data_IF_788150848344
#
_entry.id   IF_788150848344
#
_cell.length_a   1.000
_cell.length_b   1.000
_cell.length_c   1.000
_cell.angle_alpha   90.00
_cell.angle_beta   90.00
_cell.angle_gamma   90.00
#
_symmetry.space_group_name_H-M   'P 1'
#
loop_
_entity.id
_entity.type
_entity.pdbx_description
1 polymer ?
#
# COMPACT_ATOMS: atom_id res chain seq x y z
N UNK A 1 -8.00 -39.12 -3.96
CA UNK A 1 -7.01 -38.75 -5.23
C UNK A 1 -5.75 -39.23 -5.18
N UNK A 2 -5.25 -38.76 -6.10
CA UNK A 2 -3.68 -39.62 -6.62
C UNK A 2 -2.89 -38.13 -5.65
N UNK A 3 -1.88 -38.81 -5.61
CA UNK A 3 -0.72 -37.77 -4.16
C UNK A 3 -0.10 -36.81 -4.92
N UNK A 4 0.32 -37.13 -6.68
CA UNK A 4 0.96 -35.64 -7.20
C UNK A 4 -0.42 -34.69 -7.47
N UNK A 5 -1.49 -34.93 -7.65
CA UNK A 5 -2.58 -33.93 -7.87
C UNK A 5 -3.09 -33.01 -6.23
N UNK A 6 -2.33 -33.87 -5.10
CA UNK A 6 -2.65 -32.95 -4.01
C UNK A 6 -1.66 -31.93 -3.88
N UNK A 7 -0.43 -32.90 -4.08
CA UNK A 7 0.77 -32.06 -3.90
C UNK A 7 0.87 -30.36 -4.96
N UNK A 8 -0.07 -30.71 -6.32
CA UNK A 8 0.11 -30.03 -7.52
C UNK A 8 -0.82 -28.85 -7.26
N UNK A 9 -2.38 -29.44 -5.96
CA UNK A 9 -3.21 -27.93 -5.51
C UNK A 9 -2.41 -27.42 -4.55
N UNK A 10 -1.43 -27.96 -3.35
CA UNK A 10 -0.80 -27.05 -2.47
C UNK A 10 -0.15 -25.98 -3.08
N UNK A 11 0.72 -26.65 -4.15
CA UNK A 11 1.82 -25.66 -4.94
C UNK A 11 0.87 -24.31 -5.59
N UNK A 12 -0.73 -25.01 -5.97
CA UNK A 12 -1.06 -23.59 -6.89
C UNK A 12 -1.71 -22.47 -5.69
N UNK A 13 -2.05 -23.20 -4.79
CA UNK A 13 -2.76 -22.77 -3.75
C UNK A 13 -1.76 -21.31 -2.90
N UNK A 14 -0.48 -21.85 -2.72
CA UNK A 14 0.93 -21.31 -2.21
C UNK A 14 1.25 -19.66 -2.95
N UNK A 15 1.38 -20.55 -4.31
CA UNK A 15 1.29 -19.51 -5.58
C UNK A 15 0.51 -18.40 -5.83
N UNK A 16 -0.85 -18.49 -5.71
CA UNK A 16 -1.38 -17.76 -6.18
C UNK A 16 -1.82 -17.22 -4.85
N UNK A 17 -1.60 -17.35 -3.18
CA UNK A 17 -1.70 -16.47 -2.32
C UNK A 17 -0.11 -15.49 -2.54
N UNK A 18 0.89 -15.58 -3.04
CA UNK A 18 1.76 -15.10 -3.48
C UNK A 18 1.59 -14.09 -4.44
N UNK A 19 0.98 -14.65 -5.37
CA UNK A 19 0.58 -13.20 -6.36
C UNK A 19 -0.37 -12.38 -6.10
N UNK A 20 -1.55 -12.87 -5.24
CA UNK A 20 -2.38 -11.81 -4.37
C UNK A 20 -1.71 -10.51 -3.54
N UNK A 21 -0.76 -10.92 -3.07
CA UNK A 21 0.06 -9.92 -2.74
C UNK A 21 -0.12 -10.22 -0.72
N UNK A 22 -0.24 -11.87 -0.64
CA UNK A 22 -0.29 -11.97 0.58
C UNK A 22 1.27 -12.13 1.48
N UNK A 23 2.07 -11.26 2.47
CA UNK A 23 3.01 -11.83 3.72
C UNK A 23 3.70 -12.84 3.09
N UNK A 24 4.60 -12.86 3.28
CA UNK A 24 5.32 -14.58 2.72
C UNK A 24 4.99 -15.32 4.23
N UNK A 25 5.47 -14.59 5.35
CA UNK A 25 4.83 -15.97 6.45
C UNK A 25 3.09 -16.40 6.45
N UNK A 26 2.54 -15.31 5.74
CA UNK A 26 1.32 -15.96 5.75
C UNK A 26 1.14 -16.83 5.16
N UNK A 27 1.78 -16.69 3.82
CA UNK A 27 1.75 -17.82 2.72
C UNK A 27 2.33 -18.87 3.29
N UNK A 28 2.86 -18.82 3.71
CA UNK A 28 3.71 -20.79 4.71
C UNK A 28 2.52 -21.01 5.75
N UNK A 29 2.15 -20.14 6.43
CA UNK A 29 1.08 -20.65 7.45
C UNK A 29 -0.55 -21.36 6.78
N UNK A 30 -0.82 -20.56 5.76
CA UNK A 30 -1.98 -20.84 5.16
C UNK A 30 -1.92 -21.92 4.17
N UNK A 31 -0.28 -22.12 3.33
CA UNK A 31 -0.72 -23.02 2.64
C UNK A 31 -0.12 -24.76 3.18
N UNK A 32 0.48 -24.18 4.39
CA UNK A 32 0.34 -25.75 5.72
C UNK A 32 -0.55 -26.00 6.29
N UNK A 33 -1.30 -25.03 6.67
CA UNK A 33 -2.75 -25.21 7.06
C UNK A 33 -3.67 -26.29 6.32
N UNK A 34 -3.96 -26.02 4.98
CA UNK A 34 -4.22 -26.24 3.92
C UNK A 34 -3.91 -27.68 3.79
N UNK A 35 -2.17 -28.35 3.74
CA UNK A 35 -1.61 -29.11 3.38
C UNK A 35 -2.03 -30.22 4.59
N UNK A 36 -1.98 -30.16 5.93
CA UNK A 36 -2.23 -30.96 6.93
C UNK A 36 -3.77 -30.65 6.90
N UNK A 37 -4.70 -29.90 6.39
CA UNK A 37 -6.20 -30.08 6.44
C UNK A 37 -6.31 -31.29 5.44
N UNK A 38 -5.47 -31.52 4.15
CA UNK A 38 -5.76 -32.51 3.10
C UNK A 38 -4.65 -33.58 3.67
N UNK A 39 -4.06 -34.20 4.77
CA UNK A 39 -3.38 -35.27 5.22
C UNK A 39 -1.78 -34.85 4.23
N UNK A 40 -1.02 -34.29 4.00
CA UNK A 40 -0.09 -34.23 3.55
C UNK A 40 0.89 -33.56 4.11
N UNK A 41 1.83 -33.97 5.34
CA UNK A 41 2.71 -33.06 5.74
C UNK A 41 3.78 -32.36 4.68
N UNK A 42 3.85 -30.82 4.71
CA UNK A 42 4.54 -30.36 4.12
C UNK A 42 5.64 -29.10 5.18
N UNK A 43 7.02 -29.02 4.15
CA UNK A 43 7.29 -27.57 4.75
C UNK A 43 7.67 -26.44 3.71
N UNK A 44 7.25 -25.31 3.68
CA UNK A 44 7.37 -24.96 3.17
C UNK A 44 7.88 -23.26 3.65
N UNK A 45 8.81 -22.62 3.01
CA UNK A 45 9.53 -21.46 2.85
C UNK A 45 9.23 -20.57 1.49
N UNK A 46 8.74 -19.15 2.27
CA UNK A 46 7.98 -18.13 1.55
C UNK A 46 8.67 -17.16 1.42
N UNK A 47 9.76 -16.31 0.43
CA UNK A 47 10.02 -15.04 0.14
C UNK A 47 9.53 -14.36 -0.84
N UNK A 48 9.78 -12.77 -0.68
CA UNK A 48 8.57 -11.83 -1.75
C UNK A 48 9.39 -12.33 -3.21
N UNK A 49 10.62 -12.94 -3.10
CA UNK A 49 10.75 -13.86 -5.10
C UNK A 49 10.44 -15.23 -5.04
N UNK A 50 10.34 -15.82 -4.21
CA UNK A 50 10.57 -17.56 -4.28
C UNK A 50 9.68 -18.08 -3.34
N UNK A 51 9.17 -19.21 -3.41
CA UNK A 51 8.27 -20.17 -2.81
C UNK A 51 9.40 -21.50 -2.77
N UNK A 52 9.28 -21.99 -1.74
CA UNK A 52 10.41 -23.67 -1.82
C UNK A 52 9.23 -24.28 -0.98
N UNK A 53 9.03 -25.86 -1.32
CA UNK A 53 7.70 -26.51 -1.07
C UNK A 53 8.64 -27.78 -1.08
N UNK A 54 9.28 -28.30 0.46
CA UNK A 54 9.12 -29.29 0.36
C UNK A 54 8.23 -30.64 1.08
N UNK A 55 7.90 -31.47 0.52
CA UNK A 55 7.14 -33.08 0.98
C UNK A 55 8.08 -34.14 1.85
N UNK A 56 8.31 -34.08 3.02
CA UNK A 56 9.01 -35.56 3.70
C UNK A 56 8.33 -36.56 3.36
N UNK A 57 7.35 -37.00 3.04
CA UNK A 57 6.57 -38.10 3.32
C UNK A 57 6.34 -38.43 1.78
N UNK A 58 6.77 -37.90 0.61
CA UNK A 58 6.82 -38.22 -0.43
C UNK A 58 8.10 -38.38 -1.11
N UNK A 59 8.53 -38.89 -0.54
CA UNK A 59 10.04 -39.19 -1.64
C UNK A 59 10.86 -37.56 -1.28
N UNK A 60 10.76 -37.14 -0.27
CA UNK A 60 11.84 -35.80 -0.14
C UNK A 60 11.33 -34.87 -1.00
N UNK A 61 10.02 -35.07 -1.73
CA UNK A 61 10.00 -34.11 -3.14
C UNK A 61 10.42 -32.56 -2.81
N UNK A 62 11.27 -31.63 -3.55
CA UNK A 62 11.23 -30.44 -3.38
C UNK A 62 10.66 -29.77 -4.73
N UNK A 63 10.09 -28.85 -4.42
CA UNK A 63 9.88 -27.70 -5.58
C UNK A 63 10.16 -26.77 -5.28
N UNK A 64 10.84 -25.72 -5.86
CA UNK A 64 11.12 -24.66 -6.13
C UNK A 64 10.97 -23.71 -6.96
N UNK A 65 9.99 -22.55 -6.64
CA UNK A 65 9.42 -21.83 -7.62
C UNK A 65 9.90 -20.24 -7.47
N UNK A 66 10.39 -19.70 -8.37
CA UNK A 66 10.90 -18.30 -8.52
C UNK A 66 9.53 -18.06 -9.15
N UNK A 67 9.22 -16.59 -8.23
CA UNK A 67 7.88 -15.38 -8.57
C UNK A 67 8.56 -14.14 -8.99
N UNK A 68 7.90 -13.49 -9.53
CA UNK A 68 8.49 -12.02 -10.00
C UNK A 68 7.51 -11.26 -8.42
N UNK A 69 7.42 -9.83 -7.89
CA UNK A 69 6.76 -9.64 -6.92
C UNK A 69 5.83 -9.66 -7.29
N UNK A 70 5.05 -10.05 -6.07
CA UNK A 70 3.82 -9.19 -6.09
C UNK A 70 2.94 -8.70 -6.55
N UNK A 71 1.77 -9.03 -7.20
CA UNK A 71 0.65 -8.27 -8.05
C UNK A 71 -0.41 -8.10 -6.64
N UNK A 72 -0.95 -6.85 -6.80
CA UNK A 72 -1.62 -6.37 -5.02
C UNK A 72 -3.51 -7.18 -6.26
N UNK A 73 -3.81 -7.90 -5.25
CA UNK A 73 -5.24 -8.83 -5.91
C UNK A 73 -5.88 -9.10 -4.29
N UNK A 74 -6.74 -7.91 -3.69
CA UNK A 74 -7.18 -8.17 -2.38
C UNK A 74 -8.44 -9.25 -2.64
N UNK A 75 -9.14 -9.10 -3.50
CA UNK A 75 -10.38 -10.00 -3.95
C UNK A 75 -9.93 -11.15 -3.96
N UNK A 76 -8.73 -11.49 -5.01
CA UNK A 76 -8.32 -12.82 -5.00
C UNK A 76 -7.83 -13.49 -3.75
N UNK A 77 -7.18 -12.43 -2.81
CA UNK A 77 -6.35 -12.59 -1.76
C UNK A 77 -8.05 -13.42 -0.35
N UNK A 78 -8.81 -12.91 -0.62
CA UNK A 78 -10.15 -12.91 0.52
C UNK A 78 -10.80 -14.21 -0.43
N UNK A 79 -10.85 -14.49 -1.43
CA UNK A 79 -11.89 -15.60 -2.16
C UNK A 79 -10.82 -17.09 -1.55
N UNK A 80 -9.44 -16.73 -2.35
CA UNK A 80 -8.64 -17.32 -1.80
C UNK A 80 -8.77 -18.16 -0.41
N UNK A 81 -8.63 -17.33 1.11
CA UNK A 81 -8.36 -17.69 2.21
C UNK A 81 -10.34 -18.03 2.87
N UNK A 82 -11.21 -17.60 1.86
CA UNK A 82 -12.45 -18.20 2.19
C UNK A 82 -12.66 -19.71 1.86
N UNK A 83 -11.97 -20.25 0.63
CA UNK A 83 -12.19 -21.62 0.09
C UNK A 83 -11.19 -22.35 1.02
N UNK A 84 -9.82 -21.38 1.41
CA UNK A 84 -9.36 -23.07 1.99
C UNK A 84 -9.99 -23.15 3.94
N UNK A 85 -11.23 -22.33 4.15
CA UNK A 85 -11.72 -22.41 5.25
C UNK A 85 -12.85 -23.59 4.98
N UNK A 86 -13.64 -23.61 3.84
CA UNK A 86 -14.70 -25.04 3.50
C UNK A 86 -14.49 -26.01 3.43
N UNK A 87 -15.46 -26.67 4.10
CA UNK A 87 -15.22 -28.22 4.36
C UNK A 87 -14.50 -29.28 3.37
N UNK A 88 -14.19 -30.01 4.08
CA UNK A 88 -13.62 -31.03 3.08
C UNK A 88 -14.40 -31.80 2.17
N UNK A 89 -14.43 -31.27 0.86
CA UNK A 89 -15.46 -31.99 -0.27
C UNK A 89 -15.08 -32.98 -0.88
N UNK A 90 -15.61 -34.08 -1.17
CA UNK A 90 -15.05 -35.21 -2.15
C UNK A 90 -14.53 -34.79 -3.67
N UNK A 91 -15.43 -33.68 -3.91
CA UNK A 91 -15.16 -32.60 -5.41
C UNK A 91 -13.77 -31.98 -5.19
N UNK A 92 -13.24 -31.67 -6.60
CA UNK A 92 -11.89 -30.70 -6.16
C UNK A 92 -13.23 -29.59 -6.28
N UNK A 93 -12.42 -28.36 -5.70
CA UNK A 93 -12.78 -27.44 -5.63
C UNK A 93 -12.23 -26.49 -6.45
N UNK A 94 -13.18 -25.51 -8.11
CA UNK A 94 -12.22 -24.96 -8.69
C UNK A 94 -11.39 -23.52 -8.05
N UNK A 95 -10.45 -23.19 -9.08
CA UNK A 95 -9.63 -22.30 -8.12
C UNK A 95 -9.99 -20.74 -7.90
N UNK A 96 -10.02 -20.26 -6.65
CA UNK A 96 -10.67 -19.10 -6.52
C UNK A 96 -10.38 -18.21 -7.96
N UNK A 97 -11.54 -17.52 -7.92
CA UNK A 97 -11.18 -15.66 -8.93
C UNK A 97 -11.24 -14.65 -8.35
N UNK A 98 -10.55 -13.67 -8.84
CA UNK A 98 -10.15 -12.70 -8.28
C UNK A 98 -11.70 -11.59 -8.69
N UNK A 99 -11.40 -10.61 -8.22
CA UNK A 99 -12.86 -9.27 -8.19
C UNK A 99 -11.77 -8.99 -9.61
N UNK A 100 -11.87 -8.86 -11.03
CA UNK A 100 -12.41 -7.86 -12.43
C UNK A 100 -12.93 -6.77 -12.17
N UNK A 101 -12.33 -5.46 -12.23
CA UNK A 101 -12.59 -4.10 -12.96
C UNK A 101 -12.50 -3.91 -14.02
N UNK A 102 -13.46 -3.32 -14.88
CA UNK A 102 -14.02 -2.85 -16.24
C UNK A 102 -12.70 -1.80 -16.23
N UNK A 103 -12.10 -1.80 -17.45
CA UNK A 103 -10.29 -0.95 -17.79
C UNK A 103 -11.42 0.90 -17.73
N UNK A 104 -12.47 0.69 -17.57
CA UNK A 104 -13.22 2.53 -17.54
C UNK A 104 -13.12 2.80 -15.89
N UNK A 105 -13.50 2.20 -15.20
CA UNK A 105 -13.53 1.79 -13.82
C UNK A 105 -12.18 1.93 -13.38
N UNK A 106 -11.11 1.37 -13.67
CA UNK A 106 -9.61 1.13 -13.02
C UNK A 106 -9.04 3.21 -14.05
N UNK A 107 -9.63 3.33 -15.07
CA UNK A 107 -8.87 4.42 -15.38
C UNK A 107 -9.76 5.65 -14.80
N UNK A 108 -11.17 5.18 -14.24
CA UNK A 108 -11.66 6.46 -13.50
C UNK A 108 -11.10 6.19 -11.50
N UNK A 109 -10.73 5.11 -11.48
CA UNK A 109 -9.64 5.47 -10.24
C UNK A 109 -8.31 6.00 -10.02
N UNK A 110 -7.49 5.65 -10.89
CA UNK A 110 -6.48 5.90 -10.99
C UNK A 110 -6.38 7.63 -11.06
N UNK A 111 -7.36 8.03 -12.53
CA UNK A 111 -7.71 9.54 -12.52
C UNK A 111 -8.15 10.12 -11.04
N UNK A 112 -8.98 9.64 -10.41
CA UNK A 112 -9.31 10.44 -9.22
C UNK A 112 -8.46 10.30 -7.49
N UNK A 113 -7.52 9.31 -7.81
CA UNK A 113 -6.58 8.93 -6.79
C UNK A 113 -5.73 10.57 -6.78
N UNK A 114 -5.04 10.96 -7.16
CA UNK A 114 -4.06 12.20 -7.04
C UNK A 114 -5.11 13.90 -6.78
N UNK A 115 -6.51 13.71 -7.18
CA UNK A 115 -7.25 15.13 -6.74
C UNK A 115 -7.73 14.47 -5.34
N UNK A 116 -8.11 13.44 -5.10
CA UNK A 116 -8.59 12.50 -3.46
C UNK A 116 -7.44 12.68 -2.50
N UNK A 117 -6.27 12.96 -3.24
CA UNK A 117 -4.96 12.50 -2.14
C UNK A 117 -5.01 14.69 -1.91
N UNK A 118 -5.26 15.22 -2.70
CA UNK A 118 -4.73 16.47 -2.27
C UNK A 118 -5.84 17.27 -1.74
N UNK A 119 -6.94 16.87 -1.86
CA UNK A 119 -8.70 16.71 -1.02
C UNK A 119 -8.39 16.66 0.73
N UNK A 120 -7.18 15.76 1.11
CA UNK A 120 -6.85 15.50 2.19
C UNK A 120 -5.49 16.12 2.60
N UNK A 121 -4.78 16.38 1.69
CA UNK A 121 -3.71 17.20 2.49
C UNK A 121 -3.75 18.56 2.82
N UNK A 122 -4.73 19.06 1.66
CA UNK A 122 -5.05 20.47 1.70
C UNK A 122 -4.08 21.28 0.39
N UNK A 123 -4.57 22.04 -0.58
CA UNK A 123 -4.12 22.41 -1.68
C UNK A 123 -4.85 23.75 -2.15
N UNK A 124 -4.46 24.64 -3.61
CA UNK A 124 -4.78 25.07 -3.98
C UNK A 124 -5.80 24.49 -5.23
N UNK A 125 -7.28 25.49 -5.37
CA UNK A 125 -8.19 24.58 -6.51
C UNK A 125 -7.81 24.23 -7.86
N UNK A 126 -6.63 25.63 -8.58
CA UNK A 126 -5.78 24.67 -9.39
C UNK A 126 -5.12 23.58 -9.34
N UNK A 127 -4.47 23.47 -8.65
CA UNK A 127 -3.96 22.30 -8.16
C UNK A 127 -4.59 21.38 -8.67
N UNK A 128 -5.91 21.22 -7.97
CA UNK A 128 -7.03 19.64 -8.23
C UNK A 128 -7.72 19.75 -8.99
N UNK A 129 -8.02 20.82 -9.92
CA UNK A 129 -8.31 20.24 -11.67
C UNK A 129 -7.02 19.73 -12.36
N UNK A 130 -5.39 20.85 -12.08
CA UNK A 130 -4.78 19.75 -12.93
C UNK A 130 -4.28 18.16 -12.42
N UNK A 131 -4.53 18.58 -11.48
CA UNK A 131 -3.85 16.24 -10.92
C UNK A 131 -4.95 15.71 -11.13
N UNK A 132 -6.25 16.31 -11.69
CA UNK A 132 -6.96 14.68 -12.65
C UNK A 132 -6.31 14.65 -13.88
N UNK A 133 -5.64 15.93 -14.64
CA UNK A 133 -5.17 15.70 -15.82
C UNK A 133 -3.58 14.64 -15.35
N UNK A 134 -2.87 14.65 -14.67
CA UNK A 134 -2.06 14.24 -13.85
C UNK A 134 -1.96 12.96 -14.06
N UNK A 135 -3.37 12.17 -13.16
CA UNK A 135 -3.64 10.75 -12.72
C UNK A 135 -3.88 10.12 -14.30
N UNK A 136 -4.43 11.07 -15.22
CA UNK A 136 -4.71 10.49 -16.12
C UNK A 136 -3.41 10.34 -17.00
N UNK A 137 -2.44 10.97 -17.06
CA UNK A 137 -0.82 10.78 -17.77
C UNK A 137 -0.11 9.96 -17.07
N UNK A 138 -0.70 9.72 -15.88
CA UNK A 138 0.06 8.58 -15.11
C UNK A 138 -0.47 7.22 -15.37
N UNK A 139 -1.68 6.76 -15.32
CA UNK A 139 -2.41 6.20 -16.27
C UNK A 139 -2.14 5.32 -17.11
N UNK A 140 -2.27 6.84 -18.60
CA UNK A 140 -1.18 6.60 -19.85
C UNK A 140 0.03 6.15 -19.91
N UNK A 141 1.00 6.55 -19.19
CA UNK A 141 2.48 5.52 -18.96
C UNK A 141 2.31 4.49 -18.49
N UNK A 142 1.19 4.17 -17.42
CA UNK A 142 1.21 2.56 -17.17
C UNK A 142 0.77 1.73 -18.10
N UNK A 143 0.04 2.60 -19.18
CA UNK A 143 -0.59 1.39 -20.11
C UNK A 143 0.18 1.30 -21.37
N UNK A 144 1.25 2.63 -21.58
CA UNK A 144 2.03 2.45 -22.41
C UNK A 144 3.63 1.57 -22.22
N UNK A 145 3.51 1.85 -20.76
CA UNK A 145 5.05 1.09 -20.56
C UNK A 145 5.18 -0.58 -20.28
N UNK A 146 4.87 -1.34 -21.04
CA UNK A 146 5.10 -2.65 -20.81
C UNK A 146 5.89 -3.69 -20.97
N UNK A 147 6.05 -4.64 -20.21
CA UNK A 147 7.36 -5.52 -20.40
C UNK A 147 8.46 -5.29 -19.76
N UNK A 148 9.73 -5.36 -20.74
CA UNK A 148 10.90 -4.35 -20.11
C UNK A 148 10.90 -3.00 -19.69
N UNK A 149 9.94 -2.31 -19.87
CA UNK A 149 10.15 -0.79 -19.75
C UNK A 149 9.24 -1.03 -18.62
N UNK A 150 8.28 -1.50 -18.29
CA UNK A 150 7.80 -1.68 -16.52
C UNK A 150 8.42 -1.42 -16.01
N UNK A 151 9.73 -1.31 -15.66
CA UNK A 151 10.95 -1.42 -14.48
C UNK A 151 11.09 0.23 -14.45
N UNK A 152 10.81 1.12 -15.18
CA UNK A 152 11.05 2.22 -15.31
C UNK A 152 9.68 3.34 -15.51
N UNK A 153 8.86 2.66 -15.06
CA UNK A 153 7.34 3.31 -15.08
C UNK A 153 7.34 4.16 -13.98
N UNK A 154 7.84 4.22 -12.75
CA UNK A 154 7.88 4.67 -11.64
C UNK A 154 8.91 6.55 -12.10
N UNK A 155 10.04 5.73 -12.42
CA UNK A 155 10.53 6.68 -12.72
C UNK A 155 9.82 8.12 -13.82
N UNK A 156 9.85 7.01 -15.05
CA UNK A 156 9.52 7.96 -16.01
C UNK A 156 7.97 8.67 -16.03
N UNK A 157 7.04 8.09 -15.28
CA UNK A 157 5.96 8.79 -15.00
C UNK A 157 6.08 9.99 -14.08
N UNK A 158 7.18 10.17 -12.93
CA UNK A 158 7.47 10.78 -12.45
C UNK A 158 8.18 12.33 -12.95
N UNK A 159 9.10 12.00 -13.81
CA UNK A 159 9.86 12.80 -14.64
C UNK A 159 8.81 13.73 -15.76
N UNK A 160 7.82 12.80 -16.67
CA UNK A 160 7.07 13.82 -16.98
C UNK A 160 5.94 14.61 -16.51
N UNK A 161 5.34 13.74 -15.37
CA UNK A 161 4.46 14.42 -14.67
C UNK A 161 5.00 15.93 -14.20
N UNK A 162 6.39 16.26 -13.59
CA UNK A 162 6.81 16.82 -12.97
C UNK A 162 6.79 17.84 -13.72
N UNK A 163 7.38 17.43 -15.02
CA UNK A 163 7.85 18.66 -16.45
C UNK A 163 6.57 19.21 -16.61
N UNK A 164 5.36 18.21 -16.84
CA UNK A 164 3.93 18.90 -16.97
C UNK A 164 3.74 20.31 -15.84
N UNK A 165 3.96 19.93 -14.58
CA UNK A 165 3.69 20.49 -13.60
C UNK A 165 4.78 21.92 -13.61
N UNK A 166 6.12 21.70 -13.96
CA UNK A 166 6.37 22.80 -14.12
C UNK A 166 6.48 24.30 -15.46
N UNK A 167 5.92 23.55 -16.13
CA UNK A 167 5.47 23.70 -17.34
C UNK A 167 4.18 24.70 -17.12
N UNK A 168 2.77 24.25 -16.54
CA UNK A 168 1.58 24.61 -15.95
C UNK A 168 2.21 25.84 -14.29
N UNK A 169 3.49 25.41 -13.96
CA UNK A 169 3.54 26.11 -12.61
C UNK A 169 4.12 27.62 -13.73
N UNK A 170 5.11 27.75 -15.28
CA UNK A 170 5.51 28.64 -15.66
C UNK A 170 4.32 29.76 -16.80
N UNK A 171 3.84 28.97 -16.67
CA UNK A 171 2.12 29.83 -17.31
C UNK A 171 1.57 31.24 -15.71
N UNK A 172 2.44 31.43 -14.48
CA UNK A 172 2.60 32.11 -14.00
C UNK A 172 0.21 31.47 -13.05
N UNK A 173 0.24 30.09 -13.19
CA UNK A 173 -0.87 29.33 -12.39
C UNK A 173 -0.46 29.24 -10.59
N UNK A 174 -0.96 29.40 -9.89
CA UNK A 174 -0.64 29.85 -8.46
C UNK A 174 -0.84 28.07 -8.28
N UNK A 175 0.45 27.04 -8.40
CA UNK A 175 0.18 25.29 -7.77
C UNK A 175 1.51 25.78 -7.01
N UNK A 176 1.03 24.49 -6.15
CA UNK A 176 2.09 23.85 -4.94
C UNK A 176 3.07 22.88 -5.97
N UNK A 177 3.73 23.09 -6.31
CA UNK A 177 4.53 22.27 -7.40
C UNK A 177 4.61 20.77 -6.57
N UNK A 178 5.59 20.89 -5.72
CA UNK A 178 6.48 19.66 -4.70
C UNK A 178 4.67 18.91 -4.75
N UNK A 179 3.72 19.17 -4.12
CA UNK A 179 2.49 18.86 -3.21
C UNK A 179 2.05 17.89 -4.49
N UNK A 180 2.12 18.88 -5.73
CA UNK A 180 0.96 18.24 -6.52
C UNK A 180 1.62 17.45 -7.57
N UNK A 181 3.13 17.29 -7.65
CA UNK A 181 3.55 16.13 -8.03
C UNK A 181 3.98 15.04 -7.33
N UNK A 182 3.94 14.77 -6.23
CA UNK A 182 3.63 13.50 -5.57
C UNK A 182 2.51 13.25 -5.18
N UNK A 183 1.45 14.11 -5.04
CA UNK A 183 -0.06 13.62 -5.21
C UNK A 183 -0.42 13.20 -6.67
N UNK A 184 0.15 13.30 -7.90
CA UNK A 184 -0.04 12.36 -9.21
C UNK A 184 0.31 11.11 -9.09
N UNK A 185 1.81 11.03 -8.64
CA UNK A 185 2.71 9.99 -8.25
C UNK A 185 1.97 8.69 -7.14
N UNK A 186 0.85 9.18 -6.10
CA UNK A 186 0.73 8.98 -5.36
C UNK A 186 0.73 7.07 -5.29
N UNK A 187 -0.07 6.64 -6.67
CA UNK A 187 -0.62 5.86 -6.35
C UNK A 187 1.02 4.48 -6.92
N UNK A 188 2.10 5.06 -7.31
CA UNK A 188 3.22 4.33 -7.02
C UNK A 188 3.93 3.77 -5.94
N UNK A 189 3.89 4.91 -4.75
CA UNK A 189 4.27 4.76 -3.37
C UNK A 189 3.56 3.30 -3.00
N UNK A 190 4.88 2.39 -2.92
CA UNK A 190 4.52 0.86 -2.88
C UNK A 190 3.62 0.36 -1.06
N UNK A 191 2.40 1.16 -0.60
CA UNK A 191 1.92 1.09 0.39
C UNK A 191 1.64 -0.39 0.94
N UNK A 192 1.40 -1.17 0.19
CA UNK A 192 1.02 -2.82 0.24
C UNK A 192 2.50 -3.22 0.62
N UNK A 193 3.36 -3.15 -0.27
CA UNK A 193 4.71 -3.65 0.30
C UNK A 193 5.19 -3.26 1.62
N UNK A 194 4.98 -1.87 1.81
CA UNK A 194 5.91 -1.62 3.13
C UNK A 194 4.60 -1.86 4.17
N UNK A 195 3.94 -2.31 4.31
CA UNK A 195 2.59 -2.99 5.20
C UNK A 195 3.22 -4.12 5.58
N UNK A 196 3.14 -4.93 4.48
CA UNK A 196 3.42 -6.45 4.28
C UNK A 196 5.30 -6.11 5.44
N UNK A 197 6.24 -5.80 4.31
CA UNK A 197 7.66 -5.60 5.22
C UNK A 197 7.66 -5.46 6.52
N UNK A 198 6.92 -4.17 7.47
CA UNK A 198 6.11 -3.68 8.93
C UNK A 198 5.88 -5.16 9.21
N UNK A 199 4.77 -5.96 8.43
CA UNK A 199 4.66 -6.96 9.28
C UNK A 199 5.60 -8.07 9.08
N UNK A 200 6.05 -8.58 8.42
CA UNK A 200 7.48 -9.76 8.17
C UNK A 200 8.18 -9.00 9.23
N UNK A 201 8.70 -8.13 9.69
CA UNK A 201 9.30 -7.75 10.78
C UNK A 201 8.90 -7.87 12.22
N UNK A 202 7.83 -7.43 12.52
CA UNK A 202 6.93 -7.60 13.55
C UNK A 202 6.36 -9.22 13.64
N UNK A 203 6.54 -9.98 12.94
CA UNK A 203 6.76 -11.54 13.11
C UNK A 203 8.34 -12.29 13.16
N UNK A 204 9.07 -11.55 12.89
CA UNK A 204 10.48 -11.76 13.15
C UNK A 204 11.16 -12.37 11.87
N UNK A 205 10.38 -12.31 10.41
CA UNK A 205 10.59 -12.99 9.48
C UNK A 205 11.21 -11.56 8.35
N UNK A 206 12.64 -11.43 9.59
CA UNK A 206 13.50 -10.55 8.83
C UNK A 206 13.62 -10.59 7.45
N UNK A 207 14.20 -11.84 6.57
CA UNK A 207 14.59 -12.34 5.52
C UNK A 207 13.60 -11.29 4.58
N UNK A 208 12.23 -11.89 4.29
CA UNK A 208 11.45 -11.35 3.54
C UNK A 208 10.86 -9.90 4.20
N UNK A 209 10.94 -9.41 5.50
CA UNK A 209 10.85 -8.04 5.79
C UNK A 209 12.06 -6.96 5.25
N UNK A 210 12.99 -7.40 5.20
CA UNK A 210 14.46 -6.43 4.94
C UNK A 210 14.24 -6.53 3.10
N UNK A 211 14.00 -7.74 2.56
CA UNK A 211 13.57 -7.75 1.25
C UNK A 211 12.67 -6.55 0.53
N UNK A 212 11.32 -6.73 1.26
CA UNK A 212 10.64 -5.91 1.09
C UNK A 212 10.62 -4.23 1.16
N UNK A 213 11.22 -4.06 2.02
CA UNK A 213 11.73 -2.64 2.51
C UNK A 213 12.32 -2.03 1.41
N UNK A 214 13.30 -3.18 1.31
CA UNK A 214 14.75 -2.94 0.13
C UNK A 214 13.53 -2.74 -1.42
N UNK A 215 12.63 -3.49 -1.75
CA UNK A 215 12.22 -2.98 -2.67
C UNK A 215 11.28 -1.97 -2.93
N UNK A 216 10.81 -1.69 -1.81
CA UNK A 216 10.40 -0.13 -1.55
C UNK A 216 11.37 0.91 -1.61
N UNK A 217 12.30 0.90 -0.88
CA UNK A 217 13.17 1.77 -0.88
C UNK A 217 14.29 2.51 -2.46
N UNK A 218 13.73 1.00 -3.32
CA UNK A 218 14.09 1.42 -5.09
C UNK A 218 13.10 2.40 -5.61
N UNK A 219 12.01 1.51 -5.26
CA UNK A 219 10.65 2.32 -6.16
C UNK A 219 10.42 4.20 -5.18
N UNK A 220 10.56 4.22 -4.14
CA UNK A 220 10.48 5.74 -3.91
C UNK A 220 12.07 6.29 -4.16
N UNK A 221 13.30 5.84 -4.57
CA UNK A 221 14.54 6.33 -5.09
C UNK A 221 13.99 6.45 -6.40
N UNK A 222 13.11 5.94 -7.27
CA UNK A 222 12.93 6.48 -9.07
C UNK A 222 12.12 7.56 -9.18
N UNK A 223 11.04 7.23 -7.53
CA UNK A 223 9.75 8.22 -7.91
C UNK A 223 10.79 10.28 -7.68
N UNK A 224 11.71 9.46 -6.32
CA UNK A 224 12.53 11.13 -5.98
C UNK A 224 13.68 11.59 -7.04
N UNK A 225 14.14 10.54 -7.65
CA UNK A 225 15.08 11.10 -8.42
C UNK A 225 14.32 11.64 -9.92
N UNK A 226 13.21 10.59 -10.31
CA UNK A 226 12.22 11.30 -11.27
C UNK A 226 11.80 12.96 -11.33
N UNK A 227 11.30 13.40 -9.89
CA UNK A 227 10.99 14.57 -9.69
C UNK A 227 11.99 15.36 -9.91
N UNK A 228 12.73 15.15 -8.85
CA UNK A 228 14.38 16.51 -9.51
C UNK A 228 14.81 16.33 -10.72
N UNK A 229 14.65 15.39 -11.66
CA UNK A 229 14.84 15.39 -12.34
C UNK A 229 14.20 16.17 -13.55
N UNK A 230 13.22 16.09 -13.61
CA UNK A 230 12.23 16.91 -14.00
C UNK A 230 11.87 18.06 -13.65
N UNK A 231 12.09 18.37 -12.15
CA UNK A 231 12.14 20.18 -11.84
C UNK A 231 13.54 21.07 -12.44
N UNK A 232 14.95 20.04 -12.58
CA UNK A 232 15.31 20.97 -13.02
C UNK A 232 15.39 20.81 -14.85
N UNK A 233 15.45 20.11 -15.83
CA UNK A 233 14.87 19.92 -16.74
C UNK A 233 13.94 21.10 -16.84
N UNK A 234 12.71 20.93 -16.40
CA UNK A 234 11.28 22.16 -16.58
C UNK A 234 12.04 23.52 -16.58
N UNK A 235 13.10 23.87 -15.13
CA UNK A 235 13.73 24.92 -14.53
C UNK A 235 14.41 25.39 -16.19
N UNK A 236 14.97 24.33 -16.65
CA UNK A 236 15.94 24.66 -17.62
C UNK A 236 15.34 25.26 -18.97
N UNK A 237 13.98 24.35 -19.50
CA UNK A 237 13.54 25.01 -20.18
C UNK A 237 12.13 26.33 -20.38
N UNK A 238 11.95 26.49 -19.18
CA UNK A 238 10.65 27.27 -19.08
C UNK A 238 11.11 28.45 -17.97
N UNK A 239 12.63 28.28 -17.25
CA UNK A 239 12.73 28.81 -16.21
C UNK A 239 12.37 28.76 -14.98
N UNK A 240 12.92 29.53 -13.72
CA UNK A 240 12.52 28.81 -13.19
C UNK A 240 10.89 29.65 -11.98
N UNK A 241 10.24 28.73 -12.09
CA UNK A 241 8.75 29.00 -11.50
C UNK A 241 8.52 29.68 -10.15
N UNK A 242 7.59 30.23 -9.99
CA UNK A 242 7.90 31.12 -8.77
C UNK A 242 6.73 29.79 -7.92
N UNK A 243 7.69 29.50 -6.68
CA UNK A 243 7.30 27.98 -6.18
C UNK A 243 6.50 29.29 -5.05
N UNK A 244 4.94 29.02 -4.93
CA UNK A 244 4.18 29.29 -4.10
C UNK A 244 3.93 28.31 -2.91
N UNK A 245 4.41 28.62 -2.00
CA UNK A 245 4.36 28.10 -0.46
C UNK A 245 3.32 27.42 -0.33
N UNK A 246 3.18 26.55 0.08
CA UNK A 246 1.72 25.55 0.75
C UNK A 246 0.61 26.74 1.44
N UNK A 247 -0.71 26.44 0.45
CA UNK A 247 -1.73 27.15 0.50
C UNK A 247 -3.18 26.03 1.28
N UNK A 248 -3.94 26.37 1.70
CA UNK A 248 -4.97 25.36 1.95
C UNK A 248 -6.29 25.84 1.59
N UNK A 249 -6.61 26.11 0.50
CA UNK A 249 -7.82 26.94 0.08
C UNK A 249 -8.86 25.80 0.18
N UNK A 250 -8.65 24.69 0.82
CA UNK A 250 -10.06 23.60 0.77
C UNK A 250 -10.93 23.32 2.30
N UNK A 251 -12.21 23.80 2.17
CA UNK A 251 -12.69 23.71 3.47
C UNK A 251 -13.35 22.13 3.88
N UNK A 252 -13.03 22.06 5.14
CA UNK A 252 -13.09 20.43 5.67
C UNK A 252 -14.19 19.75 4.93
N UNK A 253 -15.35 20.16 4.75
CA UNK A 253 -16.39 19.23 3.67
C UNK A 253 -15.35 18.73 2.46
N UNK A 254 -14.64 19.04 1.74
CA UNK A 254 -13.87 18.52 0.88
C UNK A 254 -13.41 17.27 0.90
N UNK A 255 -12.15 17.46 2.52
CA UNK A 255 -11.67 16.34 3.30
C UNK A 255 -12.23 14.98 3.40
N UNK A 256 -13.45 15.38 4.15
CA UNK A 256 -14.20 14.63 4.06
C UNK A 256 -15.00 13.93 2.90
N UNK A 257 -15.06 14.34 2.06
CA UNK A 257 -15.65 13.71 0.61
C UNK A 257 -13.92 13.36 -0.12
N UNK A 258 -13.21 13.98 0.28
CA UNK A 258 -11.95 13.20 -0.54
C UNK A 258 -11.50 11.96 0.35
N UNK A 259 -11.80 11.75 1.60
CA UNK A 259 -11.91 9.92 1.99
C UNK A 259 -12.22 8.92 1.45
N UNK A 260 -13.70 8.82 1.53
CA UNK A 260 -14.21 7.83 0.89
C UNK A 260 -13.49 7.94 -0.70
N UNK A 261 -13.57 9.33 -1.52
CA UNK A 261 -12.73 8.73 -2.92
C UNK A 261 -11.59 8.26 -2.80
N UNK A 262 -10.80 8.46 -2.15
CA UNK A 262 -9.39 7.93 -2.24
C UNK A 262 -9.44 6.78 -1.93
N UNK A 263 -10.61 6.33 -0.57
CA UNK A 263 -10.33 4.72 -0.36
C UNK A 263 -11.31 3.60 -1.59
N UNK A 264 -12.33 4.41 -2.04
CA UNK A 264 -12.87 3.93 -3.46
C UNK A 264 -11.81 3.38 -4.51
N UNK A 265 -11.06 4.61 -4.84
CA UNK A 265 -10.02 4.49 -5.81
C UNK A 265 -9.49 3.41 -5.79
N UNK A 266 -8.42 3.38 -4.52
CA UNK A 266 -7.57 2.69 -3.93
C UNK A 266 -7.96 1.52 -3.63
N UNK A 267 -9.21 1.09 -3.13
CA UNK A 267 -10.26 -0.39 -3.18
C UNK A 267 -10.28 -1.03 -4.70
N UNK A 268 -10.59 -0.42 -5.88
CA UNK A 268 -10.60 -0.67 -7.24
C UNK A 268 -8.99 -0.96 -7.70
N UNK A 269 -7.99 -0.36 -7.71
CA UNK A 269 -6.98 -0.30 -7.87
C UNK A 269 -6.15 -1.31 -7.40
N UNK A 270 -6.25 -1.97 -6.33
CA UNK A 270 -6.14 -3.16 -6.01
C UNK A 270 -6.87 -4.95 -5.39
N UNK A 271 -8.22 -4.32 -6.77
CA UNK A 271 -8.82 -5.32 -6.67
C UNK A 271 -9.89 -5.66 -5.27
N UNK A 272 -9.70 -4.75 -4.58
CA UNK A 272 -10.54 -5.45 -3.12
C UNK A 272 -11.81 -5.55 -3.86
N UNK A 273 -12.85 -6.43 -2.72
CA UNK A 273 -14.34 -6.42 -2.96
C UNK A 273 -14.95 -5.49 -2.58
N UNK A 274 -16.40 -5.02 -3.33
CA UNK A 274 -16.87 -3.76 -2.69
C UNK A 274 -17.15 -3.39 -1.38
N UNK A 275 -17.72 -4.69 -0.55
CA UNK A 275 -17.78 -4.88 0.94
C UNK A 275 -16.61 -4.43 1.40
N UNK A 276 -15.61 -4.94 0.98
CA UNK A 276 -14.55 -4.94 2.00
C UNK A 276 -13.75 -3.65 2.06
N UNK A 277 -14.15 -2.53 1.10
CA UNK A 277 -13.44 -1.43 0.89
C UNK A 277 -14.88 -0.69 1.57
N UNK A 278 -16.18 -1.18 1.57
CA UNK A 278 -17.09 -0.12 2.59
C UNK A 278 -16.17 -0.61 4.34
N UNK A 279 -16.11 -1.86 4.53
CA UNK A 279 -15.64 -2.37 6.20
C UNK A 279 -14.53 -1.53 6.15
N UNK A 280 -13.54 -1.43 5.51
CA UNK A 280 -12.05 -0.82 5.47
C UNK A 280 -12.13 0.78 5.63
N UNK A 281 -13.07 1.96 5.69
CA UNK A 281 -13.59 3.08 5.22
C UNK A 281 -13.17 3.58 6.99
N UNK A 282 -13.43 2.50 8.17
CA UNK A 282 -13.26 3.52 9.37
C UNK A 282 -11.47 3.40 9.85
N UNK A 283 -10.89 2.26 9.17
CA UNK A 283 -9.45 2.53 9.42
C UNK A 283 -8.87 3.72 8.29
N UNK A 284 -9.97 4.63 7.34
CA UNK A 284 -8.91 5.20 6.57
C UNK A 284 -9.17 6.97 7.15
N UNK A 285 -10.68 6.60 7.96
CA UNK A 285 -10.85 7.79 9.10
C UNK A 285 -9.92 7.69 10.33
N UNK A 286 -9.53 6.87 10.62
CA UNK A 286 -8.47 6.84 11.86
C UNK A 286 -7.27 7.28 11.47
N UNK A 287 -6.45 6.56 10.08
CA UNK A 287 -5.44 7.05 9.35
C UNK A 287 -5.21 8.77 9.13
N UNK A 288 -6.51 8.93 8.79
CA UNK A 288 -6.71 10.20 8.39
C UNK A 288 -6.41 11.37 9.53
N UNK A 289 -7.53 10.66 10.58
CA UNK A 289 -7.36 12.64 11.71
C UNK A 289 -7.16 11.52 13.36
N UNK A 290 -6.31 10.67 13.29
CA UNK A 290 -6.23 9.86 14.27
C UNK A 290 -4.66 10.44 14.85
N UNK A 291 -3.84 10.60 14.12
CA UNK A 291 -2.58 11.26 14.90
C UNK A 291 -2.77 12.35 14.91
N UNK A 292 -3.32 13.31 14.75
CA UNK A 292 -3.91 14.55 15.37
C UNK A 292 -4.73 14.81 16.65
N UNK A 293 -5.83 13.95 16.98
CA UNK A 293 -6.32 13.80 18.26
C UNK A 293 -6.08 12.77 18.55
N UNK A 294 -4.94 11.43 18.90
CA UNK A 294 -4.59 10.96 19.40
C UNK A 294 -2.99 10.79 19.93
N UNK A 295 -2.93 12.24 20.29
CA UNK A 295 -1.58 12.38 20.66
C UNK A 295 -1.09 12.70 21.87
N UNK A 296 -1.75 13.42 22.62
CA UNK A 296 -1.83 12.75 24.12
C UNK A 296 -0.99 13.08 24.64
N UNK A 297 -0.36 14.85 23.92
CA UNK A 297 0.52 15.58 24.13
C UNK A 297 2.02 15.02 23.79
N UNK A 298 2.09 13.61 23.61
CA UNK A 298 3.23 13.25 22.58
C UNK A 298 3.48 13.17 21.71
N UNK A 299 2.90 14.03 20.94
CA UNK A 299 3.14 14.60 19.47
C UNK A 299 2.90 13.66 18.19
N UNK A 300 2.98 13.99 17.20
CA UNK A 300 2.73 13.63 15.64
C UNK A 300 3.49 11.81 16.27
N UNK A 301 4.15 11.80 16.80
CA UNK A 301 4.88 9.88 17.02
C UNK A 301 3.85 9.38 17.96
N UNK A 302 3.11 9.73 18.75
CA UNK A 302 2.54 9.03 19.59
C UNK A 302 1.19 8.83 19.08
N UNK A 303 1.15 10.07 18.53
CA UNK A 303 -0.09 9.85 17.85
C UNK A 303 -0.25 8.94 16.82
N UNK A 304 0.36 8.92 15.68
CA UNK A 304 0.77 7.67 15.06
C UNK A 304 0.97 6.82 15.26
N UNK A 305 1.14 6.24 16.62
CA UNK A 305 1.37 5.28 17.27
C UNK A 305 -0.30 4.21 17.47
N UNK A 306 -0.67 5.77 19.06
CA UNK A 306 -1.98 4.95 18.80
C UNK A 306 -3.11 4.63 18.06
N UNK A 307 -2.99 5.40 16.48
CA UNK A 307 -3.38 5.46 15.70
C UNK A 307 -3.38 4.29 14.88
N UNK A 308 -1.92 3.52 14.81
CA UNK A 308 -1.76 2.68 14.31
C UNK A 308 -2.19 1.01 15.05
N UNK A 309 -2.37 0.91 16.35
CA UNK A 309 -2.60 0.09 17.33
C UNK A 309 -4.26 0.03 16.87
N UNK A 310 -5.15 1.16 16.82
CA UNK A 310 -6.39 1.00 16.98
C UNK A 310 -7.44 0.62 15.24
N UNK A 311 -6.35 1.06 14.04
CA UNK A 311 -6.36 0.10 13.03
C UNK A 311 -6.03 -0.96 12.85
N UNK A 312 -5.15 -1.24 13.46
CA UNK A 312 -4.93 -3.04 13.25
C UNK A 312 -5.49 -3.97 14.08
N UNK A 313 -5.80 -3.49 15.71
CA UNK A 313 -6.93 -3.80 16.34
C UNK A 313 -8.56 -4.05 15.65
N UNK A 314 -8.79 -2.73 15.07
CA UNK A 314 -9.96 -2.80 14.18
C UNK A 314 -10.26 -3.89 13.15
N UNK A 315 -9.18 -3.74 12.29
CA UNK A 315 -8.70 -4.34 11.04
C UNK A 315 -8.55 -5.88 11.13
N UNK A 316 -8.23 -6.64 12.42
CA UNK A 316 -7.86 -7.41 12.75
C UNK A 316 -9.22 -8.20 12.88
N UNK A 317 -9.97 -7.69 13.96
CA UNK A 317 -11.15 -7.76 14.61
C UNK A 317 -12.66 -7.95 13.26
N UNK A 318 -12.60 -7.43 12.46
CA UNK A 318 -13.07 -7.33 11.30
C UNK A 318 -13.13 -8.63 10.67
N UNK A 319 -11.59 -8.70 10.35
CA UNK A 319 -11.01 -9.92 9.71
C UNK A 319 -11.68 -11.47 10.17
N UNK A 320 -11.21 -11.51 11.81
CA UNK A 320 -11.89 -12.54 12.24
C UNK A 320 -13.44 -12.83 12.46
N UNK A 321 -13.98 -11.53 12.24
CA UNK A 321 -15.96 -11.44 11.91
C UNK A 321 -15.97 -12.33 11.43
N UNK A 322 -15.30 -11.72 9.55
CA UNK A 322 -15.49 -12.42 8.23
C UNK A 322 -14.69 -13.39 8.01
N UNK A 323 -14.08 -13.83 8.85
CA UNK A 323 -13.07 -15.16 8.29
C UNK A 323 -11.70 -15.39 7.67
N UNK A 324 -11.61 -13.87 7.51
CA UNK A 324 -10.41 -12.86 6.60
C UNK A 324 -9.36 -12.80 7.06
N UNK A 325 -8.30 -12.17 6.19
CA UNK A 325 -7.10 -11.59 6.97
C UNK A 325 -6.97 -10.24 6.91
N UNK A 326 -6.23 -9.79 8.66
CA UNK A 326 -6.81 -8.06 8.78
C UNK A 326 -6.07 -7.37 7.79
N UNK A 327 -5.42 -7.57 6.87
CA UNK A 327 -4.02 -6.73 5.68
C UNK A 327 -4.98 -6.43 4.89
N UNK A 328 -6.29 -6.65 3.78
CA UNK A 328 -7.15 -6.20 3.35
C UNK A 328 -7.86 -5.36 3.60
N UNK A 329 -7.94 -4.97 5.40
CA UNK A 329 -9.15 -3.94 5.53
C UNK A 329 -7.32 -2.46 6.36
N UNK A 330 -6.65 -2.96 7.15
CA UNK A 330 -5.45 -2.66 7.64
C UNK A 330 -4.83 -1.94 6.88
N UNK A 331 -4.05 -1.73 5.70
CA UNK A 331 -3.84 -0.97 4.21
C UNK A 331 -3.85 0.01 3.88
N UNK A 332 -5.35 0.20 3.91
CA UNK A 332 -5.75 1.30 3.49
C UNK A 332 -5.66 2.49 4.83
N UNK A 333 -5.76 2.36 6.10
CA UNK A 333 -5.41 3.22 6.85
C UNK A 333 -3.84 3.72 6.97
N UNK A 334 -3.37 2.31 7.09
CA UNK A 334 -1.67 2.27 6.89
C UNK A 334 -1.10 3.50 5.97
N UNK A 335 -1.74 3.20 4.37
CA UNK A 335 -1.24 3.71 3.08
C UNK A 335 -1.78 5.29 3.63
N UNK A 336 -2.80 5.95 4.05
CA UNK A 336 -2.74 7.25 4.39
C UNK A 336 -1.59 7.85 5.58
N UNK A 337 -1.68 6.84 6.23
CA UNK A 337 -0.63 6.94 7.58
C UNK A 337 0.99 7.39 7.22
N UNK A 338 1.35 6.34 6.24
CA UNK A 338 2.70 6.26 5.52
C UNK A 338 3.38 7.90 5.27
N UNK A 339 4.29 8.39 5.70
CA UNK A 339 4.94 9.34 5.69
C UNK A 339 4.80 10.33 4.90
N UNK A 340 4.73 9.62 3.22
CA UNK A 340 4.53 10.08 2.26
C UNK A 340 3.83 11.34 1.99
N UNK A 341 2.21 11.33 2.65
CA UNK A 341 1.48 11.93 2.77
C UNK A 341 1.61 13.28 3.94
N UNK A 342 2.36 13.05 5.31
CA UNK A 342 2.52 14.11 5.83
C UNK A 342 3.39 14.66 5.84
N UNK A 343 4.76 14.06 5.55
CA UNK A 343 6.14 15.32 5.12
C UNK A 343 6.04 16.49 4.77
N UNK A 344 4.75 15.88 3.64
CA UNK A 344 4.25 17.37 3.20
C UNK A 344 4.05 18.08 3.87
N UNK A 345 2.76 18.19 4.93
CA UNK A 345 1.92 18.90 5.29
C UNK A 345 3.13 19.12 6.58
N UNK A 346 4.04 18.80 7.42
CA UNK A 346 4.77 18.76 8.28
C UNK A 346 6.06 19.70 7.91
N UNK A 347 6.33 19.91 6.20
CA UNK A 347 7.05 20.80 5.63
C UNK A 347 6.19 22.44 5.92
N UNK A 348 4.65 22.19 5.84
CA UNK A 348 3.83 23.34 5.46
C UNK A 348 3.57 24.06 6.86
N UNK A 349 3.66 23.16 8.25
CA UNK A 349 3.09 23.48 9.30
C UNK A 349 3.79 24.28 10.18
N UNK A 350 4.57 25.02 9.84
CA UNK A 350 5.93 25.80 10.63
C UNK A 350 5.15 27.54 10.65
N UNK A 351 3.77 27.38 10.43
CA UNK A 351 3.74 29.04 10.86
C UNK A 351 2.80 29.49 12.02
N UNK A 352 2.73 28.38 13.03
CA UNK A 352 2.63 28.90 14.45
C UNK A 352 3.50 28.38 15.54
N UNK A 353 4.52 29.23 15.55
CA UNK A 353 5.15 29.85 17.41
C UNK A 353 6.25 28.61 17.46
N UNK A 354 7.17 28.90 18.08
CA UNK A 354 8.67 28.25 18.43
C UNK A 354 8.64 27.06 19.12
N UNK A 355 9.71 26.78 18.07
CA UNK A 355 11.08 25.82 17.93
C UNK A 355 11.94 25.72 19.29
N UNK A 356 11.95 25.37 20.42
CA UNK A 356 12.72 25.73 21.15
C UNK A 356 14.06 24.12 20.93
N UNK A 357 13.72 23.48 19.94
CA UNK A 357 14.70 21.93 19.54
C UNK A 357 14.91 22.31 18.01
N UNK A 358 16.18 21.83 18.14
CA UNK A 358 16.55 21.57 16.21
C UNK A 358 15.31 20.96 15.38
N UNK A 359 14.97 21.31 14.91
CA UNK A 359 13.41 20.37 14.08
C UNK A 359 14.46 19.53 13.08
N UNK A 360 13.81 18.12 13.29
CA UNK A 360 14.21 16.73 12.59
C UNK A 360 14.35 16.85 11.35
N UNK A 361 15.09 16.83 10.77
CA UNK A 361 15.41 16.68 9.24
C UNK A 361 13.96 15.89 8.60
N UNK A 362 13.65 16.41 7.38
CA UNK A 362 12.31 15.84 6.55
C UNK A 362 12.64 14.23 6.83
N UNK A 363 13.39 13.28 6.80
CA UNK A 363 13.91 12.30 7.03
C UNK A 363 14.13 11.56 8.18
N UNK A 364 14.42 12.13 9.61
CA UNK A 364 14.43 12.01 10.38
C UNK A 364 12.44 11.83 10.56
N UNK A 365 12.11 12.85 10.47
CA UNK A 365 10.78 12.50 10.96
C UNK A 365 9.65 11.59 9.98
N UNK A 366 9.97 11.08 9.02
CA UNK A 366 9.80 10.16 8.31
C UNK A 366 9.79 8.84 9.12
N UNK A 367 11.32 8.85 9.43
CA UNK A 367 11.75 7.63 10.00
C UNK A 367 10.81 7.29 11.59
N UNK A 368 11.04 8.01 12.29
CA UNK A 368 10.07 8.76 13.77
C UNK A 368 8.58 8.08 13.09
N UNK A 369 7.77 8.45 11.87
CA UNK A 369 6.79 8.03 11.91
C UNK A 369 6.78 6.70 11.32
N UNK A 370 7.52 6.03 10.65
CA UNK A 370 8.13 4.83 10.05
C UNK A 370 8.02 3.68 11.49
N UNK A 371 8.74 4.19 11.83
CA UNK A 371 9.05 3.34 13.68
C UNK A 371 7.53 3.05 14.45
N UNK A 372 7.05 4.47 14.49
CA UNK A 372 5.92 4.46 15.27
C UNK A 372 4.94 3.32 14.80
N UNK A 373 4.44 3.30 13.54
CA UNK A 373 3.35 2.30 12.61
C UNK A 373 3.98 0.92 12.76
N UNK A 374 5.64 0.75 13.39
CA UNK A 374 6.11 -0.89 13.53
C UNK A 374 5.70 -1.26 14.71
N UNK A 375 5.90 -0.06 15.53
CA UNK A 375 5.66 -0.45 17.04
C UNK A 375 4.18 -0.38 16.86
N UNK A 376 3.17 0.30 16.49
CA UNK A 376 1.92 0.25 16.69
C UNK A 376 1.52 -0.97 16.39
N UNK A 377 1.98 -2.09 14.98
CA UNK A 377 1.51 -2.69 14.40
C UNK A 377 1.87 -4.03 15.40
N UNK A 378 3.39 -3.79 15.72
CA UNK A 378 3.30 -5.39 16.55
C UNK A 378 2.49 -5.12 18.06
N UNK A 379 2.62 -3.82 19.25
CA UNK A 379 1.70 -3.78 19.91
C UNK A 379 0.09 -4.34 19.78
N UNK A 380 -0.51 -4.01 18.94
CA UNK A 380 -1.77 -4.34 18.28
C UNK A 380 -2.02 -6.16 18.06
N UNK A 381 -0.94 -6.79 17.15
CA UNK A 381 -0.78 -7.84 17.09
C UNK A 381 0.04 -8.81 18.66
N UNK A 382 0.13 -7.87 19.27
CA UNK A 382 0.45 -8.28 20.75
C UNK A 382 -0.52 -9.04 21.49
N UNK A 383 -1.59 -7.74 21.22
CA UNK A 383 -2.83 -7.63 22.19
C UNK A 383 -4.09 -8.38 21.43
N UNK A 384 -3.85 -8.70 20.18
CA UNK A 384 -5.05 -9.36 19.30
C UNK A 384 -4.14 -10.15 18.15
N UNK A 385 -4.17 -11.29 18.24
CA UNK A 385 -3.74 -12.10 17.78
C UNK A 385 -3.99 -12.56 16.26
N UNK A 386 -3.75 -12.69 15.51
CA UNK A 386 -4.43 -12.93 13.68
C UNK A 386 -5.06 -14.21 13.95
N UNK A 387 -6.30 -15.15 13.58
CA UNK A 387 -6.64 -15.84 13.59
C UNK A 387 -6.40 -17.13 13.13
N UNK A 388 -5.11 -17.28 12.78
CA UNK A 388 -4.28 -18.33 12.13
C UNK A 388 -3.81 -18.63 13.26
N UNK A 389 -3.69 -18.23 14.37
CA UNK A 389 -2.15 -18.21 15.07
C UNK A 389 -2.77 -19.00 16.53
N UNK A 390 -4.09 -19.32 16.47
CA UNK A 390 -4.51 -20.06 17.40
C UNK A 390 -4.32 -21.97 17.31
N UNK A 391 -3.76 -21.91 16.68
CA UNK A 391 -3.09 -23.91 16.57
C UNK A 391 -1.53 -23.63 17.25
#
# INVERSE_FOLDING_TARGET
>A
MPTQYRINRIVDIGDTLHRCGCAPYKVERYTTFYANKHGVNCMIQATPTAINYQFPDDNNAVILKRHKPASIDLGLLANTIIQLQQPLTPVPLAPAEGVSYPTWIVLLANTCIPPAFLMLVGSTYEALFVSFLLGFIVWACQAICTKRRSLAVEFFSAVIVTLIVTFIASLGIPIPVLALCIAAIVLFVPGLSIANALECLAFNDLVSGTSLLGQCFLTLIKLFIGIIIGLHIGEALWGVPEFIDYQNEFPLWLQIVGLPLISFSIGVMFKARPIDMVYSLPVAVLGMWGPFYLGFDGGWVVGTWVTTVLITLYGTWIAKKLNLTGIIFIMQGIIILVPGSRVLVSASQNVFEASILPIPSIGLSALFMFSAIVAGQITAYSIYSPKIDQD
#
